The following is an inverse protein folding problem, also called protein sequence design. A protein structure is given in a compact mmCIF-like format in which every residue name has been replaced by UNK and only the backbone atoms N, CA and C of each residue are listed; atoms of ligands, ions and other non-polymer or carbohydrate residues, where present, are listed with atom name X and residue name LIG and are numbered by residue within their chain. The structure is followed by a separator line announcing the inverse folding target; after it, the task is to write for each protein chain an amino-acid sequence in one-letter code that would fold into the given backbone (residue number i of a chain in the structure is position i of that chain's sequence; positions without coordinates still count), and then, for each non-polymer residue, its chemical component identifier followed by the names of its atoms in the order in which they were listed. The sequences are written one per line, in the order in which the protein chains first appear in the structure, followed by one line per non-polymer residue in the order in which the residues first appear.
data_IF_917878593297
#
_entry.id   IF_917878593297
#
_cell.length_a   1.000
_cell.length_b   1.000
_cell.length_c   1.000
_cell.angle_alpha   90.00
_cell.angle_beta   90.00
_cell.angle_gamma   90.00
#
_symmetry.space_group_name_H-M   'P 1'
#
loop_
_entity.id
_entity.type
_entity.pdbx_description
1 polymer ?
#
# COMPACT_ATOMS: atom_id res chain seq x y z
N UNK A 1 3.72 -3.21 -4.28
CA UNK A 1 3.82 -3.08 -5.64
C UNK A 1 4.84 -2.42 -6.16
N UNK A 2 4.82 -1.22 -5.83
CA UNK A 2 5.12 0.29 -6.03
C UNK A 2 6.59 0.05 -6.98
N UNK A 3 7.49 -1.26 -7.30
CA UNK A 3 8.61 -1.46 -7.90
C UNK A 3 8.49 -1.89 -9.43
N UNK A 4 8.97 -1.78 -10.64
CA UNK A 4 8.85 -2.45 -11.52
C UNK A 4 10.34 -3.41 -11.49
N UNK A 5 9.75 -4.79 -11.87
CA UNK A 5 10.30 -5.90 -11.83
C UNK A 5 10.77 -6.27 -13.20
N UNK A 6 11.77 -7.01 -13.42
CA UNK A 6 12.50 -7.72 -14.58
C UNK A 6 13.25 -8.96 -14.49
N UNK A 7 13.23 -9.21 -15.94
CA UNK A 7 14.35 -10.14 -15.60
C UNK A 7 15.11 -9.90 -16.31
N UNK A 8 16.63 -10.82 -15.61
CA UNK A 8 17.88 -9.94 -15.86
C UNK A 8 18.34 -10.69 -16.94
N UNK A 9 18.03 -11.86 -17.18
CA UNK A 9 18.33 -12.50 -18.93
C UNK A 9 17.74 -12.36 -19.92
N UNK A 10 16.58 -12.06 -19.72
CA UNK A 10 15.64 -11.32 -20.92
C UNK A 10 15.46 -10.14 -21.34
N UNK A 11 15.77 -9.30 -19.97
CA UNK A 11 15.64 -8.07 -19.94
C UNK A 11 13.87 -7.23 -20.12
N UNK A 12 13.44 -9.03 -19.99
CA UNK A 12 11.59 -8.19 -20.09
C UNK A 12 11.20 -7.57 -18.89
N UNK A 13 9.86 -6.97 -18.66
CA UNK A 13 9.57 -6.45 -16.96
C UNK A 13 8.58 -7.67 -17.22
N UNK A 14 8.49 -8.30 -16.06
CA UNK A 14 7.51 -9.27 -15.19
C UNK A 14 6.50 -8.84 -14.52
N UNK A 15 7.21 -7.46 -13.80
CA UNK A 15 6.28 -6.82 -13.03
C UNK A 15 6.01 -5.10 -13.53
N UNK A 16 5.03 -4.77 -14.47
CA UNK A 16 5.02 -2.93 -14.36
C UNK A 16 3.82 -2.71 -14.67
N UNK A 17 3.53 -1.08 -15.30
CA UNK A 17 2.17 -0.86 -15.28
C UNK A 17 2.42 -0.41 -17.03
N UNK A 18 3.21 -1.38 -17.59
CA UNK A 18 2.95 -0.59 -19.31
C UNK A 18 2.23 -0.63 -20.12
N UNK A 19 1.00 -1.28 -19.85
CA UNK A 19 -0.35 -0.82 -20.40
C UNK A 19 -1.47 -1.97 -19.89
N UNK A 20 -2.70 -2.14 -20.29
CA UNK A 20 -3.88 -2.88 -19.83
C UNK A 20 -3.59 -4.42 -20.77
N UNK A 21 -3.04 -4.55 -21.43
CA UNK A 21 -2.29 -5.45 -22.27
C UNK A 21 -1.58 -6.60 -21.67
N UNK A 22 -0.71 -6.01 -20.56
CA UNK A 22 -0.04 -6.82 -19.37
C UNK A 22 -0.93 -7.53 -18.28
N UNK A 23 -2.02 -6.50 -17.53
CA UNK A 23 -3.24 -7.08 -17.03
C UNK A 23 -3.99 -8.01 -17.87
N UNK A 24 -4.06 -8.26 -18.98
CA UNK A 24 -4.56 -8.86 -19.86
C UNK A 24 -4.25 -10.42 -19.76
N UNK A 25 -3.30 -10.25 -20.24
CA UNK A 25 -1.92 -11.35 -20.07
C UNK A 25 -1.89 -11.79 -18.99
N UNK A 26 -1.53 -11.39 -17.85
CA UNK A 26 -2.19 -11.77 -16.59
C UNK A 26 -3.08 -13.05 -16.53
N UNK A 27 -4.18 -12.53 -16.71
CA UNK A 27 -5.34 -13.31 -16.54
C UNK A 27 -5.39 -14.37 -17.49
N UNK A 28 -5.16 -13.93 -18.68
CA UNK A 28 -5.15 -14.98 -19.95
C UNK A 28 -4.32 -16.10 -20.11
N UNK A 29 -3.17 -16.01 -19.73
CA UNK A 29 -2.17 -16.11 -20.50
C UNK A 29 -1.44 -17.92 -19.18
N UNK A 30 -1.55 -18.82 -19.50
CA UNK A 30 -1.30 -19.83 -18.62
C UNK A 30 0.33 -19.50 -17.72
N UNK A 31 0.84 -18.87 -18.61
CA UNK A 31 1.95 -18.84 -17.25
C UNK A 31 2.48 -17.07 -16.82
N UNK A 32 0.79 -16.31 -16.63
CA UNK A 32 1.39 -14.61 -16.20
C UNK A 32 1.77 -14.21 -15.39
N UNK A 33 1.70 -14.95 -13.88
CA UNK A 33 2.20 -14.87 -13.05
C UNK A 33 3.38 -15.52 -12.53
N UNK A 34 3.65 -16.94 -13.28
CA UNK A 34 4.92 -17.45 -13.05
C UNK A 34 6.06 -17.17 -12.81
N UNK A 35 6.36 -15.93 -13.57
CA UNK A 35 7.85 -15.75 -13.57
C UNK A 35 7.82 -14.96 -12.09
N UNK A 36 6.78 -14.30 -11.36
CA UNK A 36 6.99 -13.83 -9.94
C UNK A 36 6.93 -14.87 -8.79
N UNK A 37 6.97 -16.27 -9.33
CA UNK A 37 7.33 -16.82 -8.19
C UNK A 37 9.15 -17.09 -7.50
N UNK A 38 9.13 -16.75 -6.09
CA UNK A 38 10.31 -17.11 -5.71
C UNK A 38 10.91 -18.46 -5.92
N UNK A 39 11.90 -18.37 -6.10
CA UNK A 39 13.34 -19.61 -5.98
C UNK A 39 13.35 -19.73 -4.96
N UNK A 40 13.70 -21.09 -4.35
CA UNK A 40 14.53 -21.20 -2.81
C UNK A 40 15.51 -20.40 -2.15
N UNK A 41 16.04 -19.69 -3.35
CA UNK A 41 17.42 -18.94 -3.29
C UNK A 41 16.72 -17.77 -3.07
N UNK A 42 15.91 -16.97 -3.44
CA UNK A 42 15.03 -15.91 -3.63
C UNK A 42 14.87 -16.19 -1.83
N UNK A 43 13.65 -17.18 -1.64
CA UNK A 43 13.08 -16.84 -0.29
C UNK A 43 14.32 -16.65 0.69
N UNK A 44 15.44 -17.46 0.66
CA UNK A 44 16.74 -16.88 1.62
C UNK A 44 17.35 -15.43 1.24
N UNK A 45 16.82 -15.03 0.87
CA UNK A 45 17.31 -13.36 0.25
C UNK A 45 18.11 -13.29 -0.39
N UNK A 46 18.81 -14.34 -0.98
CA UNK A 46 19.74 -14.26 -2.42
C UNK A 46 19.21 -13.79 -3.55
N UNK A 47 19.46 -12.52 -4.29
CA UNK A 47 19.06 -12.24 -5.61
C UNK A 47 19.34 -13.28 -6.23
N UNK A 48 17.90 -13.66 -7.15
CA UNK A 48 17.90 -14.44 -8.20
C UNK A 48 17.46 -13.32 -9.64
N UNK A 49 17.00 -14.27 -10.47
CA UNK A 49 16.94 -13.45 -11.76
C UNK A 49 15.93 -12.42 -12.05
N UNK A 50 15.25 -12.74 -11.49
CA UNK A 50 14.43 -11.24 -11.16
C UNK A 50 14.36 -10.41 -10.54
N UNK A 51 14.99 -8.77 -10.46
CA UNK A 51 15.04 -7.84 -9.69
C UNK A 51 14.54 -7.08 -10.19
N UNK A 52 14.55 -5.98 -8.80
CA UNK A 52 13.68 -4.22 -9.33
C UNK A 52 14.43 -3.37 -9.94
N UNK A 53 14.02 -2.68 -10.41
CA UNK A 53 14.81 -1.90 -11.61
C UNK A 53 14.26 -0.48 -11.46
N UNK A 54 13.64 -0.20 -10.89
CA UNK A 54 12.74 1.38 -10.98
C UNK A 54 11.49 1.47 -10.22
N UNK A 55 10.85 2.66 -9.80
CA UNK A 55 10.26 2.69 -9.03
C UNK A 55 8.81 2.82 -10.12
N UNK A 56 7.75 2.56 -9.92
CA UNK A 56 6.59 2.67 -11.00
C UNK A 56 6.57 3.57 -11.51
N UNK A 57 6.65 4.34 -12.45
CA UNK A 57 5.98 5.48 -13.21
C UNK A 57 4.70 5.25 -13.94
N UNK A 58 3.97 6.02 -14.30
CA UNK A 58 3.23 6.44 -15.17
C UNK A 58 3.63 6.95 -16.02
N UNK A 59 3.19 5.94 -17.69
CA UNK A 59 3.70 6.62 -18.61
C UNK A 59 2.99 7.77 -19.31
N UNK A 60 3.59 9.07 -19.95
CA UNK A 60 3.43 10.01 -20.03
C UNK A 60 1.99 10.37 -21.37
N UNK A 61 1.63 8.93 -22.04
CA UNK A 61 0.78 8.86 -22.53
C UNK A 61 -0.40 8.26 -21.46
N UNK A 62 -0.29 7.53 -20.51
CA UNK A 62 -1.51 6.79 -19.72
C UNK A 62 -1.65 7.82 -18.44
N UNK A 63 -2.03 9.02 -18.60
CA UNK A 63 -2.58 9.71 -17.23
C UNK A 63 -3.54 9.48 -16.56
N UNK A 64 -4.37 7.85 -16.99
CA UNK A 64 -5.60 7.78 -16.34
C UNK A 64 -5.33 6.54 -15.62
N UNK A 65 -3.98 6.27 -15.26
CA UNK A 65 -3.49 5.08 -14.39
C UNK A 65 -3.43 5.89 -13.29
N UNK A 66 -4.17 7.16 -12.51
CA UNK A 66 -4.44 7.12 -11.48
C UNK A 66 -4.59 6.32 -10.24
N UNK A 67 -4.06 5.97 -9.67
CA UNK A 67 -4.68 4.93 -8.43
C UNK A 67 -3.88 3.68 -8.30
N UNK A 68 -3.30 3.23 -8.79
CA UNK A 68 -2.26 2.52 -9.02
C UNK A 68 -0.85 3.51 -8.77
N UNK A 69 -0.46 2.81 -8.03
CA UNK A 69 0.98 3.72 -6.95
C UNK A 69 1.99 4.11 -8.18
N UNK A 70 1.82 5.47 -8.71
CA UNK A 70 2.63 5.99 -9.58
C UNK A 70 3.66 6.79 -8.97
N UNK A 71 4.74 6.51 -8.86
CA UNK A 71 5.47 7.34 -7.84
C UNK A 71 6.38 8.76 -8.59
N UNK A 72 5.91 9.27 -9.92
CA UNK A 72 6.27 10.68 -10.48
C UNK A 72 6.28 11.92 -9.71
N UNK A 73 4.53 11.83 -9.05
CA UNK A 73 4.41 13.26 -8.80
C UNK A 73 5.45 13.57 -7.32
N UNK A 74 5.17 11.94 -6.58
CA UNK A 74 6.28 12.05 -5.67
C UNK A 74 7.41 12.50 -5.38
N UNK A 75 8.53 11.89 -6.85
CA UNK A 75 9.27 11.96 -7.06
C UNK A 75 9.91 13.32 -7.45
N UNK A 76 9.27 13.30 -8.20
CA UNK A 76 9.02 15.04 -8.50
C UNK A 76 9.21 16.53 -7.89
N UNK A 77 7.98 15.92 -7.05
CA UNK A 77 8.17 16.90 -5.18
C UNK A 77 9.25 17.26 -4.21
N UNK A 78 9.57 15.64 -4.51
CA UNK A 78 10.88 15.81 -3.33
C UNK A 78 12.17 16.01 -4.12
N UNK A 79 12.06 15.85 -6.04
CA UNK A 79 13.39 16.60 -6.34
C UNK A 79 13.35 17.91 -6.68
N UNK A 80 12.39 18.53 -6.43
CA UNK A 80 11.97 19.99 -6.45
C UNK A 80 12.32 20.73 -4.97
N UNK A 81 12.36 20.20 -3.69
CA UNK A 81 12.34 20.68 -2.78
C UNK A 81 14.16 20.65 -2.17
N UNK A 82 14.84 20.02 -2.78
CA UNK A 82 16.11 20.02 -2.86
C UNK A 82 17.14 20.73 -4.11
N UNK A 83 18.64 20.89 -3.09
CA UNK A 83 19.50 22.02 -3.98
C UNK A 83 19.99 21.21 -4.88
N UNK A 84 19.82 19.71 -5.29
CA UNK A 84 20.44 19.39 -6.69
C UNK A 84 19.71 17.76 -6.55
N UNK A 85 19.14 17.34 -8.08
CA UNK A 85 18.84 16.12 -8.03
C UNK A 85 19.62 15.10 -7.86
N UNK A 86 20.46 15.19 -7.73
CA UNK A 86 21.76 14.28 -7.21
C UNK A 86 21.41 13.39 -5.59
N UNK A 87 21.00 15.14 -5.09
CA UNK A 87 20.86 14.47 -3.27
C UNK A 87 19.52 13.58 -3.57
N UNK A 88 18.54 13.06 -4.53
CA UNK A 88 17.53 12.23 -4.29
C UNK A 88 18.17 10.84 -4.95
N UNK A 89 17.35 9.65 -4.03
CA UNK A 89 17.65 8.13 -4.22
C UNK A 89 16.12 7.30 -4.17
N UNK A 90 15.69 7.54 -5.46
CA UNK A 90 14.65 6.63 -5.87
C UNK A 90 14.78 5.09 -5.50
N UNK A 91 14.81 4.55 -4.39
CA UNK A 91 14.85 3.27 -3.79
C UNK A 91 13.81 2.32 -4.36
N UNK A 92 14.09 1.87 -5.41
CA UNK A 92 13.16 0.59 -5.73
C UNK A 92 13.73 -0.84 -5.42
N UNK A 93 12.84 -1.73 -4.56
CA UNK A 93 12.94 -3.00 -4.18
C UNK A 93 12.43 -4.62 -4.75
N UNK A 94 12.91 -4.95 -4.45
CA UNK A 94 11.98 -6.24 -4.93
C UNK A 94 10.67 -7.07 -3.51
N UNK A 95 9.66 -6.45 -3.70
CA UNK A 95 8.47 -6.51 -2.86
C UNK A 95 7.77 -8.11 -2.78
N UNK A 96 8.85 -8.91 -3.26
CA UNK A 96 8.29 -10.21 -3.10
C UNK A 96 9.08 -10.58 -1.69
N UNK A 97 10.19 -10.21 -2.12
CA UNK A 97 11.31 -10.87 -0.63
C UNK A 97 10.76 -10.22 0.65
N UNK A 98 11.23 -11.05 1.75
CA UNK A 98 11.47 -10.07 3.26
C UNK A 98 11.54 -8.86 3.31
N UNK A 99 11.28 -8.05 4.41
CA UNK A 99 11.33 -6.36 4.67
C UNK A 99 12.72 -6.50 5.03
N UNK A 100 13.23 -7.82 6.14
CA UNK A 100 14.42 -7.68 6.31
C UNK A 100 15.55 -7.96 5.23
N UNK A 101 14.91 -8.61 3.93
CA UNK A 101 16.49 -8.56 3.17
C UNK A 101 16.11 -7.43 2.26
N UNK A 102 15.44 -6.72 2.16
CA UNK A 102 15.69 -5.14 1.22
C UNK A 102 15.63 -4.27 2.42
N UNK A 103 15.21 -4.30 3.46
CA UNK A 103 15.94 -3.34 4.45
C UNK A 103 17.84 -3.30 4.47
N UNK A 104 18.13 -4.32 4.41
CA UNK A 104 19.93 -4.60 4.68
C UNK A 104 20.30 -3.89 3.03
N UNK A 105 19.49 -4.08 1.63
CA UNK A 105 19.49 -3.17 0.95
C UNK A 105 19.00 -2.08 1.28
N UNK A 106 18.45 -1.49 1.10
CA UNK A 106 18.25 -0.07 1.71
C UNK A 106 18.83 0.89 2.69
N UNK A 107 19.80 -0.34 3.30
CA UNK A 107 20.56 0.19 4.13
C UNK A 107 21.79 0.62 3.47
N UNK A 108 22.24 0.00 3.02
CA UNK A 108 23.67 -0.06 1.93
C UNK A 108 23.23 0.91 0.81
N UNK A 109 22.28 0.90 -0.02
CA UNK A 109 22.25 2.11 -0.83
C UNK A 109 22.38 3.18 0.11
N UNK A 110 21.75 3.71 1.08
CA UNK A 110 21.60 4.79 1.62
C UNK A 110 23.04 5.27 2.20
N UNK A 111 23.58 4.49 2.85
CA UNK A 111 24.94 4.57 3.19
C UNK A 111 25.76 5.31 2.30
N UNK A 112 26.03 4.37 1.02
CA UNK A 112 26.71 4.47 -0.35
C UNK A 112 26.31 6.09 -0.97
N UNK A 113 24.90 6.06 -1.24
CA UNK A 113 24.26 7.53 -1.22
C UNK A 113 25.09 8.85 -0.65
N UNK A 114 24.43 8.40 0.92
CA UNK A 114 25.06 9.95 1.69
C UNK A 114 26.33 10.02 0.94
N UNK A 115 27.18 9.18 1.27
CA UNK A 115 28.43 9.72 1.32
C UNK A 115 29.02 9.70 -0.19
N UNK A 116 28.37 9.76 -1.18
CA UNK A 116 28.31 10.33 -2.45
C UNK A 116 27.77 11.73 -2.40
N UNK A 117 26.90 11.49 -1.76
CA UNK A 117 26.49 13.31 -1.73
C UNK A 117 27.43 14.23 -0.83
N UNK A 118 27.77 13.56 0.82
CA UNK A 118 28.47 14.75 1.25
C UNK A 118 29.84 15.05 0.05
N UNK A 119 30.23 14.16 -0.96
CA UNK A 119 31.11 14.84 -1.47
C UNK A 119 31.20 15.54 -3.27
N UNK A 120 29.60 15.94 -2.74
CA UNK A 120 29.03 16.12 -4.09
C UNK A 120 29.29 17.47 -4.32
N UNK A 121 30.00 18.63 -5.31
CA UNK A 121 29.68 20.04 -5.21
C UNK A 121 28.41 20.56 -4.48
N UNK A 122 27.67 20.16 -5.03
CA UNK A 122 26.58 21.24 -4.41
C UNK A 122 26.38 20.77 -3.25
N UNK A 123 26.51 20.00 -2.31
CA UNK A 123 26.80 19.92 -0.85
C UNK A 123 27.35 20.76 -0.55
N UNK A 124 28.45 20.80 -0.44
CA UNK A 124 29.49 22.00 -0.60
C UNK A 124 28.96 23.54 -0.29
N UNK A 125 28.05 23.71 -1.17
CA UNK A 125 27.63 25.00 -1.59
C UNK A 125 26.31 25.32 -0.95
N UNK A 126 25.63 24.26 -0.78
CA UNK A 126 24.29 24.36 0.03
C UNK A 126 24.50 24.22 1.05
N UNK A 127 26.32 23.78 2.01
CA UNK A 127 26.12 24.24 3.47
C UNK A 127 26.71 25.62 3.80
N UNK A 128 27.46 25.88 2.81
CA UNK A 128 27.55 27.65 2.79
C UNK A 128 26.63 28.46 2.77
N UNK A 129 25.39 28.28 2.33
CA UNK A 129 23.73 28.91 2.91
C UNK A 129 23.44 28.58 3.65
N UNK A 130 23.67 27.26 4.33
CA UNK A 130 22.63 27.29 5.67
C UNK A 130 23.67 28.20 7.04
N UNK A 131 22.86 28.55 8.14
CA UNK A 131 23.57 29.43 9.09
C UNK A 131 24.45 28.47 10.26
N UNK A 132 24.04 27.09 10.17
CA UNK A 132 24.94 26.57 11.27
C UNK A 132 26.16 25.01 10.27
N UNK A 133 25.96 25.20 9.07
CA UNK A 133 26.62 24.52 8.22
C UNK A 133 26.60 23.31 8.81
N UNK A 134 25.76 22.26 9.43
CA UNK A 134 25.42 20.99 9.36
C UNK A 134 25.36 20.17 8.17
N UNK A 135 26.54 18.75 8.04
CA UNK A 135 26.61 18.14 7.35
C UNK A 135 25.25 17.51 6.59
N UNK A 136 25.12 17.28 5.79
CA UNK A 136 23.34 16.53 5.01
C UNK A 136 23.57 15.32 5.88
N UNK A 137 22.25 14.88 6.37
CA UNK A 137 21.78 13.92 6.89
C UNK A 137 20.41 13.29 5.75
N UNK A 138 20.46 12.06 5.97
CA UNK A 138 19.21 11.38 5.12
C UNK A 138 17.67 11.85 5.64
N UNK A 139 17.26 12.13 5.03
CA UNK A 139 15.42 12.01 5.07
C UNK A 139 14.86 10.84 4.38
N UNK A 140 14.24 10.32 4.85
CA UNK A 140 13.16 8.71 4.43
C UNK A 140 12.02 9.46 4.19
N UNK A 141 11.22 9.31 3.29
CA UNK A 141 10.14 9.66 2.36
C UNK A 141 9.51 8.11 2.05
N UNK A 142 8.64 7.65 2.93
CA UNK A 142 8.80 6.13 2.34
C UNK A 142 6.52 6.08 2.50
N UNK A 143 6.74 5.44 1.66
CA UNK A 143 4.80 4.68 1.21
C UNK A 143 4.77 3.45 1.35
N UNK A 144 3.84 3.10 2.47
CA UNK A 144 3.46 1.54 2.26
C UNK A 144 4.26 0.38 2.86
N UNK A 145 4.72 -0.71 2.69
CA UNK A 145 5.49 -1.58 2.69
C UNK A 145 6.85 -0.81 3.03
N UNK A 146 7.15 0.38 1.76
CA UNK A 146 8.62 1.16 2.27
C UNK A 146 8.64 1.71 4.09
N UNK A 147 7.83 1.95 4.50
CA UNK A 147 7.93 2.36 5.78
C UNK A 147 8.32 1.48 6.93
N UNK A 148 8.06 0.20 6.78
CA UNK A 148 8.41 -1.36 7.69
C UNK A 148 10.08 -1.11 6.86
N UNK A 149 10.39 -1.40 5.13
CA UNK A 149 11.84 -1.39 5.35
C UNK A 149 12.84 -0.30 6.06
N UNK A 150 12.77 0.79 6.34
CA UNK A 150 13.31 2.12 6.68
C UNK A 150 13.37 1.55 8.30
N UNK A 151 12.11 1.24 8.78
CA UNK A 151 12.32 1.06 10.11
C UNK A 151 13.11 0.02 10.76
N UNK A 152 13.01 -1.63 9.24
CA UNK A 152 14.04 -2.41 9.87
C UNK A 152 15.47 -1.73 9.27
N UNK A 153 15.35 -1.38 8.19
CA UNK A 153 17.22 -0.57 8.20
C UNK A 153 17.46 0.33 9.04
N UNK A 154 17.23 0.92 9.75
CA UNK A 154 17.42 1.61 11.21
C UNK A 154 17.34 1.39 12.38
N UNK A 155 17.00 0.03 12.60
CA UNK A 155 17.05 -1.09 13.90
C UNK A 155 18.13 -1.91 13.66
N UNK A 156 18.48 -2.18 12.33
CA UNK A 156 19.61 -4.01 12.34
C UNK A 156 20.55 -3.44 11.78
N UNK A 157 21.48 -1.88 11.88
CA UNK A 157 22.39 -1.83 11.20
C UNK A 157 23.54 -2.12 12.12
N UNK A 158 24.74 -3.70 12.09
CA UNK A 158 25.64 -3.95 12.96
C UNK A 158 26.38 -2.60 13.24
N UNK A 159 26.49 -1.26 12.98
CA UNK A 159 26.99 0.07 13.04
C UNK A 159 26.04 0.82 13.95
N UNK A 160 24.97 1.17 14.14
CA UNK A 160 24.16 1.69 14.70
C UNK A 160 24.09 3.14 13.90
N UNK A 161 24.79 3.62 12.85
CA UNK A 161 25.41 4.91 12.63
C UNK A 161 23.97 5.38 11.70
N UNK A 162 23.31 4.48 10.93
CA UNK A 162 22.21 4.98 10.04
C UNK A 162 21.35 5.70 10.95
N UNK A 163 20.49 5.20 12.07
CA UNK A 163 19.65 5.99 12.33
C UNK A 163 20.19 7.70 13.33
N UNK A 164 22.08 7.69 13.76
CA UNK A 164 22.27 9.24 13.46
C UNK A 164 22.44 9.62 12.56
N UNK A 165 22.50 9.30 11.76
CA UNK A 165 23.44 9.72 10.16
C UNK A 165 21.56 10.62 9.19
N UNK A 166 20.37 9.89 9.99
CA UNK A 166 18.72 10.24 9.71
C UNK A 166 18.40 11.68 10.45
N UNK A 167 18.37 12.48 9.64
CA UNK A 167 17.19 13.47 10.29
C UNK A 167 15.95 13.85 10.78
N UNK A 168 15.14 12.76 9.63
CA UNK A 168 13.95 12.27 10.31
C UNK A 168 13.24 11.28 8.84
N UNK A 169 12.29 10.98 9.16
CA UNK A 169 11.36 9.82 7.88
C UNK A 169 10.14 10.28 8.38
N UNK A 170 9.28 10.50 7.13
CA UNK A 170 7.93 10.66 6.92
C UNK A 170 7.72 9.48 6.27
N UNK A 171 6.89 8.79 7.02
CA UNK A 171 5.98 7.50 6.34
C UNK A 171 4.33 7.61 5.57
N UNK A 172 3.97 7.47 4.61
CA UNK A 172 2.38 7.72 4.20
C UNK A 172 2.07 6.52 4.04
N UNK A 173 0.72 5.79 4.92
CA UNK A 173 -0.22 5.07 4.99
C UNK A 173 0.92 3.01 5.23
N UNK A 174 1.99 3.67 6.16
CA UNK A 174 2.60 2.71 5.96
C UNK A 174 2.11 1.44 7.42
N UNK A 175 1.65 0.00 6.98
CA UNK A 175 0.93 -0.87 7.67
C UNK A 175 2.10 -1.22 8.82
N UNK A 176 2.76 -0.59 9.33
CA UNK A 176 3.02 -0.85 10.82
C UNK A 176 2.67 -2.12 11.87
N UNK A 177 1.28 -2.41 11.88
CA UNK A 177 1.07 -3.66 12.23
C UNK A 177 0.45 -4.37 11.66
N UNK A 178 0.75 -4.49 10.28
CA UNK A 178 0.36 -5.12 8.62
C UNK A 178 -0.96 -4.40 8.69
N UNK A 179 -2.09 -5.83 7.68
CA UNK A 179 -3.30 -5.31 7.45
C UNK A 179 -3.97 -6.71 6.98
N UNK A 180 -5.04 -6.75 7.31
CA UNK A 180 -6.28 -7.55 7.42
C UNK A 180 -6.39 -7.99 5.46
N UNK A 181 -5.92 -6.95 4.80
CA UNK A 181 -6.09 -7.29 3.41
C UNK A 181 -4.79 -8.35 2.95
N UNK A 182 -3.77 -8.22 3.96
CA UNK A 182 -2.64 -9.74 3.35
C UNK A 182 -3.24 -10.63 3.38
N UNK A 183 -3.87 -10.85 4.19
CA UNK A 183 -4.85 -11.91 4.90
C UNK A 183 -5.77 -12.81 4.05
N UNK A 184 -6.77 -11.63 3.50
CA UNK A 184 -7.57 -12.02 2.74
C UNK A 184 -6.92 -12.26 1.06
N UNK A 185 -5.49 -11.83 0.73
CA UNK A 185 -5.08 -11.94 -0.26
C UNK A 185 -4.57 -13.77 -0.33
N UNK A 186 -4.11 -13.99 0.87
CA UNK A 186 -3.18 -15.28 1.02
C UNK A 186 -4.65 -16.54 0.50
N UNK A 187 -5.99 -15.73 1.31
CA UNK A 187 -7.01 -16.63 1.67
C UNK A 187 -7.73 -16.48 0.25
N UNK A 188 -8.59 -15.51 -0.33
CA UNK A 188 -9.09 -15.81 -1.78
C UNK A 188 -8.48 -15.10 -2.95
N UNK A 189 -7.19 -14.54 -2.63
CA UNK A 189 -6.76 -13.81 -3.71
C UNK A 189 -7.18 -12.48 -4.10
N UNK A 190 -8.29 -12.21 -3.47
CA UNK A 190 -8.92 -10.76 -3.53
C UNK A 190 -8.36 -9.24 -2.70
N UNK A 191 -8.68 -8.47 -3.25
CA UNK A 191 -7.73 -6.75 -2.65
C UNK A 191 -6.98 -6.62 -2.71
N UNK A 192 -6.09 -6.92 -4.09
CA UNK A 192 -4.78 -6.63 -4.42
C UNK A 192 -5.15 -5.32 -5.36
N UNK A 193 -3.91 -3.89 -5.27
CA UNK A 193 -4.41 -3.26 -5.56
C UNK A 193 -4.46 -2.26 -6.63
N UNK A 194 -4.46 -4.06 -7.57
CA UNK A 194 -4.68 -4.32 -9.14
C UNK A 194 -5.53 -5.36 -8.97
N UNK A 195 -6.73 -5.51 -10.15
CA UNK A 195 -7.19 -6.69 -10.24
C UNK A 195 -6.26 -8.13 -11.05
N UNK A 196 -6.12 -9.12 -10.13
CA UNK A 196 -5.42 -9.97 -10.50
C UNK A 196 -6.30 -11.56 -10.28
N UNK A 197 -5.98 -12.41 -11.47
CA UNK A 197 -6.39 -13.54 -11.28
C UNK A 197 -6.00 -14.56 -9.84
N UNK A 198 -7.83 -14.36 -9.45
CA UNK A 198 -7.78 -14.51 -7.63
C UNK A 198 -6.66 -15.89 -7.30
N UNK A 199 -7.25 -17.36 -8.53
CA UNK A 199 -6.34 -18.42 -7.84
C UNK A 199 -5.30 -18.58 -8.35
N UNK A 200 -4.56 -17.75 -9.14
CA UNK A 200 -3.29 -17.25 -9.48
C UNK A 200 -2.40 -16.67 -8.61
N UNK A 201 -3.32 -15.31 -7.85
CA UNK A 201 -2.21 -14.59 -7.40
C UNK A 201 -2.13 -15.43 -5.31
N UNK A 202 -3.40 -15.57 -5.12
CA UNK A 202 -2.89 -16.99 -4.04
C UNK A 202 -2.31 -18.03 -3.96
N UNK A 203 -1.69 -18.57 -4.77
CA UNK A 203 -0.91 -19.43 -5.11
C UNK A 203 0.77 -18.72 -5.08
N UNK A 204 0.65 -17.30 -5.90
CA UNK A 204 1.93 -16.55 -5.60
C UNK A 204 2.09 -16.10 -4.31
N UNK A 205 1.05 -15.43 -3.28
CA UNK A 205 0.92 -14.86 -2.31
C UNK A 205 1.66 -16.18 -1.40
N UNK A 206 1.20 -17.39 -1.32
CA UNK A 206 2.27 -17.95 -0.71
C UNK A 206 3.25 -18.21 -0.52
N UNK A 207 4.08 -17.93 -1.74
CA UNK A 207 5.47 -18.06 -1.39
C UNK A 207 6.16 -16.72 -1.41
N UNK A 208 5.42 -15.88 -1.05
CA UNK A 208 6.08 -14.35 -1.08
C UNK A 208 6.26 -14.05 0.37
N UNK A 209 7.61 -13.94 1.39
CA UNK A 209 8.08 -13.40 2.03
C UNK A 209 7.41 -12.19 2.65
N UNK A 210 7.69 -11.54 1.68
CA UNK A 210 7.31 -9.68 1.51
C UNK A 210 5.35 -9.57 1.92
N UNK A 211 4.48 -10.44 1.45
CA UNK A 211 3.71 -10.57 1.43
C UNK A 211 2.86 -10.94 2.94
N UNK A 212 3.76 -12.59 3.69
CA UNK A 212 3.95 -12.24 5.05
C UNK A 212 4.14 -11.12 5.73
N UNK A 213 5.21 -10.38 5.73
CA UNK A 213 5.29 -9.42 6.03
C UNK A 213 4.48 -8.23 6.86
N UNK A 214 3.20 -8.46 5.87
CA UNK A 214 2.31 -7.35 5.74
C UNK A 214 1.21 -7.72 6.51
N UNK A 215 0.78 -9.31 7.11
CA UNK A 215 -0.03 -9.83 7.84
C UNK A 215 -0.17 -8.98 9.53
N UNK A 216 -1.44 -8.91 9.75
CA UNK A 216 -1.48 -7.91 10.53
C UNK A 216 -1.41 -9.16 12.16
N UNK A 217 -0.20 -8.27 12.86
CA UNK A 217 -0.12 -8.31 14.25
C UNK A 217 -0.77 -7.89 15.36
N UNK A 218 -2.16 -7.22 15.20
CA UNK A 218 -2.93 -6.69 16.47
C UNK A 218 -3.81 -7.73 16.05
N UNK A 219 -4.86 -7.81 17.20
CA UNK A 219 -6.05 -8.87 17.43
C UNK A 219 -6.87 -8.17 16.44
N UNK A 220 -7.33 -9.30 15.20
CA UNK A 220 -8.10 -8.93 14.59
C UNK A 220 -8.69 -10.52 14.15
N UNK A 221 -8.56 -11.60 14.55
CA UNK A 221 -8.94 -12.79 14.53
C UNK A 221 -10.62 -13.22 15.43
N UNK A 222 -11.42 -13.26 14.89
CA UNK A 222 -12.86 -12.55 15.90
C UNK A 222 -12.99 -13.97 15.90
N UNK A 223 -13.27 -15.02 16.77
CA UNK A 223 -13.89 -16.15 17.44
C UNK A 223 -15.70 -15.95 18.05
N UNK A 224 -15.63 -14.63 18.42
CA UNK A 224 -16.88 -14.58 18.77
C UNK A 224 -16.67 -13.70 20.04
N UNK A 225 -16.87 -14.37 21.26
CA UNK A 225 -16.43 -13.39 22.54
C UNK A 225 -15.02 -13.31 22.58
N UNK A 226 -14.00 -13.80 21.79
CA UNK A 226 -12.51 -13.70 22.24
C UNK A 226 -11.91 -13.19 20.73
N UNK A 227 -11.57 -12.89 21.19
CA UNK A 227 -10.67 -11.92 19.65
C UNK A 227 -8.84 -11.62 19.93
N UNK A 228 -8.41 -12.54 18.95
CA UNK A 228 -6.92 -12.83 19.13
C UNK A 228 -6.35 -12.50 17.96
N UNK A 229 -4.55 -12.22 18.52
CA UNK A 229 -3.85 -12.29 17.03
C UNK A 229 -3.61 -13.41 16.22
N UNK A 230 -3.38 -13.60 14.80
CA UNK A 230 -3.31 -14.53 13.89
C UNK A 230 -2.15 -15.54 14.73
N UNK A 231 -1.63 -16.71 14.99
CA UNK A 231 -0.90 -17.67 14.49
C UNK A 231 -0.29 -17.98 13.42
N UNK A 232 1.03 -18.66 13.47
CA UNK A 232 1.25 -19.38 12.51
C UNK A 232 0.16 -20.36 11.98
N UNK A 233 -0.02 -20.92 12.88
CA UNK A 233 -1.37 -22.61 12.26
C UNK A 233 -2.49 -21.55 11.89
N UNK A 234 -2.63 -20.62 11.59
CA UNK A 234 -4.00 -19.82 11.55
C UNK A 234 -3.96 -19.67 9.78
N UNK A 235 -2.29 -19.04 9.93
CA UNK A 235 -2.19 -18.43 8.95
C UNK A 235 -2.06 -19.52 7.93
N UNK A 236 -1.36 -20.91 7.99
CA UNK A 236 -1.49 -22.12 7.52
C UNK A 236 -2.82 -22.36 6.87
N UNK A 237 -3.82 -22.38 7.93
CA UNK A 237 -5.22 -22.41 7.50
C UNK A 237 -5.99 -21.77 6.59
N UNK A 238 -5.64 -20.70 6.50
CA UNK A 238 -6.06 -19.60 5.92
C UNK A 238 -5.58 -19.61 4.25
N UNK A 239 -4.54 -20.15 4.10
CA UNK A 239 -4.13 -20.48 2.87
C UNK A 239 -2.15 -19.58 2.46
N UNK A 240 -1.61 -19.63 4.07
CA UNK A 240 -0.31 -19.04 3.73
C UNK A 240 0.76 -19.91 4.39
N UNK A 241 1.82 -19.68 3.95
CA UNK A 241 3.32 -20.53 4.39
C UNK A 241 3.25 -20.27 5.71
N UNK A 242 3.84 -21.85 6.71
CA UNK A 242 3.40 -21.28 8.19
C UNK A 242 5.06 -20.78 8.59
N UNK A 243 6.18 -21.53 8.03
CA UNK A 243 7.50 -21.01 7.74
C UNK A 243 7.66 -19.49 7.80
N UNK A 244 7.53 -18.65 6.96
CA UNK A 244 7.27 -17.45 6.29
C UNK A 244 6.34 -16.91 7.54
N UNK A 245 5.36 -17.19 7.89
CA UNK A 245 4.35 -16.45 9.26
C UNK A 245 5.16 -16.43 10.38
N UNK A 246 6.06 -17.37 10.60
CA UNK A 246 7.08 -17.47 12.00
C UNK A 246 8.45 -16.72 11.64
N UNK A 247 8.92 -16.18 10.91
CA UNK A 247 10.01 -15.15 10.44
C UNK A 247 9.06 -13.49 9.95
N UNK A 248 7.86 -13.74 10.04
CA UNK A 248 7.30 -12.53 9.90
C UNK A 248 7.01 -11.96 11.61
N UNK A 249 6.51 -13.07 12.25
CA UNK A 249 6.60 -12.49 13.36
C UNK A 249 7.92 -12.06 14.30
N UNK A 250 8.70 -12.75 13.97
CA UNK A 250 10.06 -13.01 14.23
C UNK A 250 10.34 -11.06 14.24
N UNK A 251 10.42 -11.11 12.83
CA UNK A 251 10.32 -9.40 12.34
C UNK A 251 9.75 -8.54 12.96
N UNK A 252 8.68 -8.57 13.15
CA UNK A 252 7.77 -8.17 13.88
C UNK A 252 8.20 -7.35 15.31
N UNK A 253 8.72 -9.05 15.98
CA UNK A 253 9.00 -8.84 17.62
C UNK A 253 10.04 -8.32 17.55
N UNK A 254 10.95 -8.09 16.84
CA UNK A 254 12.13 -7.25 16.88
C UNK A 254 11.78 -5.67 16.42
N UNK A 255 11.20 -5.26 15.73
CA UNK A 255 10.48 -3.77 15.35
C UNK A 255 9.14 -3.19 16.15
N UNK A 256 9.22 -4.11 17.29
CA UNK A 256 8.16 -3.29 18.26
C UNK A 256 8.68 -2.73 19.33
N UNK A 257 8.10 -1.66 19.41
CA UNK A 257 8.61 -0.40 20.16
C UNK A 257 9.84 0.33 19.58
N UNK A 258 10.56 -0.26 18.48
CA UNK A 258 11.23 0.85 17.74
C UNK A 258 10.59 2.06 17.26
N UNK A 259 11.34 3.29 17.56
CA UNK A 259 11.25 4.07 16.83
C UNK A 259 12.38 5.00 16.10
N UNK A 260 11.30 5.74 14.66
CA UNK A 260 12.05 6.14 13.74
C UNK A 260 12.12 7.60 14.39
N UNK A 261 13.84 8.15 13.65
CA UNK A 261 13.97 9.21 14.03
C UNK A 261 13.07 10.70 13.34
N UNK A 262 13.03 12.11 14.04
CA UNK A 262 11.80 12.28 13.37
C UNK A 262 10.73 11.61 13.09
N UNK A 263 10.20 11.27 13.01
CA UNK A 263 9.29 10.43 12.60
C UNK A 263 7.83 11.43 12.53
N UNK A 264 7.03 11.62 11.62
CA UNK A 264 5.74 11.61 11.43
C UNK A 264 5.05 11.07 10.06
N UNK A 265 3.93 10.80 10.15
CA UNK A 265 3.02 9.90 9.84
C UNK A 265 1.95 9.77 9.03
N UNK A 266 2.07 10.55 7.63
CA UNK A 266 0.50 10.40 6.85
C UNK A 266 -0.29 9.24 6.50
N UNK A 267 -1.29 9.34 7.11
CA UNK A 267 -2.16 8.11 7.26
C UNK A 267 -3.84 8.79 6.54
N UNK A 268 -4.14 7.72 5.62
CA UNK A 268 -5.31 8.13 5.11
C UNK A 268 -6.80 7.68 5.97
N UNK A 269 -7.52 7.78 5.81
CA UNK A 269 -8.97 7.93 6.59
C UNK A 269 -10.10 8.15 5.47
N UNK A 270 -10.79 7.33 5.88
CA UNK A 270 -12.55 7.84 5.31
C UNK A 270 -12.62 6.29 4.62
N UNK A 271 -12.02 5.69 3.65
CA UNK A 271 -12.18 4.51 3.09
C UNK A 271 -12.40 4.07 3.82
N UNK A 272 -14.08 2.38 3.08
CA UNK A 272 -13.93 1.15 3.41
C UNK A 272 -12.66 0.54 3.37
N UNK A 273 -12.29 0.25 4.77
CA UNK A 273 -10.99 -0.86 5.21
C UNK A 273 -11.34 -1.58 5.75
N UNK A 274 -10.49 -3.07 5.45
CA UNK A 274 -10.89 -4.30 6.51
C UNK A 274 -9.96 -4.19 7.85
N UNK A 275 -10.28 -4.80 9.65
CA UNK A 275 -9.65 -4.36 10.26
C UNK A 275 -9.95 -5.91 11.48
N UNK A 276 -10.75 -6.70 10.94
CA UNK A 276 -10.50 -7.95 11.26
C UNK A 276 -11.49 -8.55 10.45
N UNK A 277 -10.91 -9.90 10.56
CA UNK A 277 -11.63 -11.19 10.13
C UNK A 277 -11.93 -12.57 11.27
N UNK A 278 -13.02 -13.24 10.74
CA UNK A 278 -13.44 -14.58 10.91
C UNK A 278 -12.72 -15.57 10.13
N UNK A 279 -12.32 -17.02 10.91
CA UNK A 279 -11.56 -17.79 9.98
C UNK A 279 -12.87 -19.20 10.33
N UNK A 280 -12.89 -19.42 9.22
CA UNK A 280 -14.29 -20.86 9.15
C UNK A 280 -13.61 -21.76 8.22
N UNK A 281 -13.44 -22.74 8.81
CA UNK A 281 -13.03 -24.31 7.70
C UNK A 281 -12.02 -23.98 6.50
N UNK A 282 -10.83 -22.98 6.94
CA UNK A 282 -10.31 -22.15 5.86
C UNK A 282 -10.84 -21.39 5.22
N UNK A 283 -11.34 -20.44 5.20
CA UNK A 283 -12.35 -19.07 4.52
C UNK A 283 -12.28 -18.22 5.41
N UNK A 284 -11.44 -17.56 5.08
CA UNK A 284 -11.52 -16.18 5.94
C UNK A 284 -13.29 -14.86 5.31
N UNK A 285 -13.56 -14.25 6.34
CA UNK A 285 -14.73 -13.07 5.94
C UNK A 285 -14.26 -12.20 6.52
N UNK A 286 -13.66 -11.23 6.02
CA UNK A 286 -12.86 -9.81 6.76
C UNK A 286 -14.15 -8.87 6.81
N UNK A 287 -14.14 -7.91 7.90
CA UNK A 287 -15.06 -7.06 8.38
C UNK A 287 -14.29 -5.78 8.37
N UNK A 288 -14.96 -4.89 8.36
CA UNK A 288 -14.54 -2.89 8.31
C UNK A 288 -14.52 -2.23 9.69
N UNK A 289 -14.62 -3.43 11.04
CA UNK A 289 -14.25 -2.95 11.89
C UNK A 289 -13.10 -3.76 12.67
N UNK A 290 -12.88 -3.03 14.08
CA UNK A 290 -11.64 -3.65 14.68
C UNK A 290 -11.92 -3.51 16.08
N UNK A 291 -10.96 -4.34 17.07
CA UNK A 291 -11.65 -4.40 18.24
C UNK A 291 -10.15 -3.65 19.18
N UNK A 292 -10.48 -3.29 20.24
CA UNK A 292 -9.19 -2.68 21.11
C UNK A 292 -8.72 -3.16 22.49
N UNK A 293 -7.90 -3.26 22.53
CA UNK A 293 -7.41 -3.69 24.16
C UNK A 293 -7.29 -2.23 24.91
N UNK A 294 -7.37 -2.32 26.27
CA UNK A 294 -7.07 -1.30 27.19
C UNK A 294 -5.54 -1.54 27.31
N UNK A 295 -4.74 -0.75 28.51
CA UNK A 295 -3.58 -0.72 28.69
C UNK A 295 -2.75 -2.01 29.07
N UNK A 296 -3.81 -2.85 30.08
CA UNK A 296 -3.55 -4.55 30.18
C UNK A 296 -3.36 -5.04 29.68
N UNK A 297 -4.12 -5.11 28.45
CA UNK A 297 -4.04 -5.94 27.30
C UNK A 297 -5.69 -6.62 27.21
N UNK A 298 -6.50 -6.07 28.15
CA UNK A 298 -8.06 -6.66 28.32
C UNK A 298 -8.76 -6.37 27.18
N UNK A 299 -9.13 -7.11 26.18
CA UNK A 299 -10.36 -6.27 25.06
C UNK A 299 -11.14 -5.15 25.98
N UNK A 300 -11.76 -4.41 24.86
CA UNK A 300 -12.78 -3.65 25.63
C UNK A 300 -14.18 -4.20 25.30
N UNK A 301 -15.03 -4.59 26.36
CA UNK A 301 -16.31 -4.83 25.75
C UNK A 301 -17.42 -4.00 25.88
N UNK A 302 -18.63 -4.47 25.46
CA UNK A 302 -20.00 -3.52 25.68
C UNK A 302 -20.77 -3.34 27.07
N UNK A 303 -21.33 -3.24 27.49
CA UNK A 303 -22.67 -3.46 28.22
C UNK A 303 -23.27 -4.61 28.07
N UNK A 304 -22.87 -5.63 27.53
CA UNK A 304 -23.69 -7.02 27.62
C UNK A 304 -22.01 -7.99 27.37
N UNK A 305 -21.02 -7.27 27.48
CA UNK A 305 -19.62 -8.02 28.16
C UNK A 305 -19.36 -8.63 26.60
N UNK A 306 -19.84 -8.45 25.36
CA UNK A 306 -19.32 -8.81 23.80
C UNK A 306 -18.06 -7.58 23.83
N UNK A 307 -17.08 -8.35 22.50
CA UNK A 307 -16.15 -7.38 21.99
C UNK A 307 -16.71 -6.12 21.87
N UNK A 308 -16.35 -4.88 21.99
CA UNK A 308 -16.86 -3.74 21.52
C UNK A 308 -16.24 -4.07 19.69
N UNK A 309 -16.56 -3.53 18.95
CA UNK A 309 -16.92 -2.84 17.60
C UNK A 309 -16.22 -1.51 17.23
N UNK A 310 -15.09 -1.06 16.46
CA UNK A 310 -15.24 0.03 16.10
C UNK A 310 -14.84 0.13 15.24
N UNK A 311 -15.61 1.10 13.71
CA UNK A 311 -14.78 1.51 12.79
C UNK A 311 -13.68 2.50 13.11
N UNK A 312 -12.63 2.42 12.59
CA UNK A 312 -11.75 3.38 12.69
C UNK A 312 -11.25 4.02 11.37
N UNK A 313 -11.58 3.45 10.13
CA UNK A 313 -11.62 3.83 9.12
C UNK A 313 -10.15 4.14 8.61
N UNK A 314 -9.68 3.58 7.37
CA UNK A 314 -8.54 3.84 6.71
C UNK A 314 -8.23 4.36 5.18
N UNK A 315 -7.34 4.02 4.51
CA UNK A 315 -7.14 4.10 3.26
C UNK A 315 -7.35 3.63 2.06
N UNK A 316 -8.23 2.15 2.48
CA UNK A 316 -8.99 1.25 1.79
C UNK A 316 -7.81 0.23 1.80
N UNK A 317 -6.65 0.20 2.63
CA UNK A 317 -5.73 -1.12 2.54
C UNK A 317 -5.23 -1.33 4.00
N UNK A 318 -4.57 0.07 4.58
CA UNK A 318 -4.41 -0.14 5.99
C UNK A 318 -5.31 0.79 6.88
N UNK A 319 -5.84 0.25 7.98
CA UNK A 319 -6.39 0.94 8.69
C UNK A 319 -5.73 2.33 9.85
N UNK A 320 -6.19 3.00 10.07
CA UNK A 320 -5.55 4.18 10.22
C UNK A 320 -4.71 3.80 11.81
N UNK A 321 -5.47 2.50 12.74
CA UNK A 321 -4.47 2.51 13.68
C UNK A 321 -3.37 1.60 13.30
N UNK A 322 -3.01 0.67 12.32
CA UNK A 322 -1.68 0.49 12.25
C UNK A 322 -0.89 1.02 11.25
N UNK A 323 -1.20 2.25 10.50
CA UNK A 323 -0.65 3.37 10.17
C UNK A 323 -0.22 4.19 10.81
N UNK A 324 -0.33 4.34 12.01
CA UNK A 324 0.05 5.83 13.35
C UNK A 324 0.94 5.07 14.56
N UNK A 325 1.42 4.78 14.51
CA UNK A 325 2.60 4.34 15.32
C UNK A 325 3.04 5.20 16.59
N UNK A 326 2.52 7.04 16.40
CA UNK A 326 3.09 7.56 16.99
C UNK A 326 1.87 8.73 17.19
N UNK A 327 2.07 9.81 18.45
CA UNK A 327 1.21 11.07 18.37
C UNK A 327 0.95 12.05 16.82
N UNK A 328 2.81 11.92 16.28
CA UNK A 328 3.02 13.08 14.89
C UNK A 328 2.42 12.24 13.80
N UNK A 329 0.86 12.12 13.71
CA UNK A 329 -0.03 11.92 12.98
C UNK A 329 -0.57 13.06 12.29
N UNK A 330 -0.89 12.71 10.61
CA UNK A 330 -1.51 13.95 9.78
C UNK A 330 -2.65 12.90 8.91
N UNK A 331 -3.64 12.83 9.69
CA UNK A 331 -5.24 11.87 8.74
C UNK A 331 -5.42 12.99 7.53
N UNK A 332 -5.38 12.41 6.49
CA UNK A 332 -5.84 12.84 5.02
C UNK A 332 -6.70 11.66 4.73
N UNK A 333 -7.85 12.39 3.95
CA UNK A 333 -9.22 11.89 3.47
C UNK A 333 -8.77 11.55 1.75
N UNK A 334 -7.48 10.31 1.73
CA UNK A 334 -6.98 9.87 0.95
C UNK A 334 -7.02 7.89 0.89
N UNK A 335 -7.16 8.11 -0.57
CA UNK A 335 -6.84 6.48 -0.67
C UNK A 335 -5.57 5.75 -0.65
N UNK A 336 -5.16 4.80 -0.25
CA UNK A 336 -3.95 4.18 -0.13
C UNK A 336 -2.86 4.40 -1.51
N UNK A 337 -3.46 4.27 -2.57
CA UNK A 337 -2.29 4.71 -3.63
C UNK A 337 -2.49 6.63 -3.83
N UNK A 338 -3.35 7.07 -3.68
CA UNK A 338 -3.30 8.60 -3.66
C UNK A 338 -2.66 9.21 -2.38
N UNK A 339 -1.99 8.63 -1.47
CA UNK A 339 -0.98 9.35 -0.70
C UNK A 339 0.08 9.57 -1.13
N UNK A 340 0.51 8.64 -2.15
CA UNK A 340 1.48 9.35 -3.31
C UNK A 340 1.52 10.14 -4.28
N UNK A 341 0.45 10.68 -4.59
CA UNK A 341 -0.20 11.91 -5.68
C UNK A 341 -1.08 12.62 -5.63
N UNK A 342 -1.76 12.86 -4.28
CA UNK A 342 -2.52 13.68 -3.26
C UNK A 342 -1.85 15.09 -3.42
N UNK A 343 -2.70 16.07 -3.59
CA UNK A 343 -2.14 17.59 -3.65
C UNK A 343 -1.52 17.58 -2.06
N UNK A 344 -2.39 17.70 -1.26
CA UNK A 344 -2.34 18.07 0.65
C UNK A 344 -1.19 16.79 0.70
N UNK A 345 -0.85 15.63 0.32
CA UNK A 345 -0.26 14.72 1.00
C UNK A 345 1.39 15.00 0.09
N UNK A 346 1.64 15.26 -0.73
CA UNK A 346 2.56 16.82 -2.08
C UNK A 346 3.01 17.48 -0.90
N UNK A 347 2.21 18.54 -0.44
CA UNK A 347 2.04 19.53 0.15
C UNK A 347 3.09 19.37 1.80
N UNK A 348 2.66 18.49 2.11
CA UNK A 348 2.91 17.91 3.84
C UNK A 348 4.31 17.13 3.00
N UNK A 349 4.53 16.42 2.14
CA UNK A 349 6.01 16.32 1.66
C UNK A 349 7.34 17.34 1.73
N UNK A 350 6.54 18.17 1.12
CA UNK A 350 7.23 19.65 0.69
C UNK A 350 7.64 20.09 2.09
N UNK A 351 6.57 20.46 2.59
CA UNK A 351 6.48 21.12 4.42
C UNK A 351 7.61 20.18 5.12
N UNK A 352 7.56 18.62 5.31
CA UNK A 352 8.54 17.64 6.13
C UNK A 352 9.85 18.14 5.55
N UNK A 353 10.50 18.69 4.15
CA UNK A 353 11.75 18.69 3.54
C UNK A 353 12.20 20.25 3.70
N UNK A 354 11.26 20.84 4.32
CA UNK A 354 11.72 22.28 3.94
C UNK A 354 11.88 22.56 5.83
N UNK A 355 11.64 21.04 6.94
CA UNK A 355 11.65 21.35 8.11
C UNK A 355 10.99 22.42 8.26
N UNK A 356 9.45 22.66 8.11
CA UNK A 356 8.55 23.57 8.55
C UNK A 356 7.71 22.70 9.68
N UNK A 357 7.33 23.41 10.65
CA UNK A 357 6.55 22.78 11.87
C UNK A 357 5.32 22.24 11.82
N UNK A 358 4.46 22.54 10.50
CA UNK A 358 3.43 22.33 10.28
C UNK A 358 3.13 21.88 8.77
N UNK A 359 2.73 19.92 8.75
CA UNK A 359 2.20 19.33 7.52
C UNK A 359 0.86 19.85 6.71
N UNK A 360 0.46 21.07 7.24
CA UNK A 360 -0.63 21.49 6.67
C UNK A 360 -2.01 20.93 7.75
N UNK A 361 -2.97 21.52 7.38
CA UNK A 361 -4.21 21.44 8.04
C UNK A 361 -4.96 19.33 8.14
N UNK A 362 -5.25 19.04 9.36
CA UNK A 362 -5.74 17.38 9.28
C UNK A 362 -6.95 17.66 8.29
N UNK A 363 -7.16 17.12 7.26
CA UNK A 363 -8.36 17.31 6.46
C UNK A 363 -9.20 16.65 7.05
N UNK A 364 -10.17 16.90 7.65
CA UNK A 364 -11.58 16.00 8.01
C UNK A 364 -12.31 16.08 7.34
N UNK A 365 -11.96 15.24 6.06
CA UNK A 365 -13.10 15.03 4.65
C UNK A 365 -14.77 14.47 5.19
N UNK A 366 -15.06 14.22 4.48
CA UNK A 366 -16.67 14.09 4.43
C UNK A 366 -16.09 11.93 4.26
N UNK A 367 -16.94 11.48 5.51
CA UNK A 367 -16.32 10.17 5.12
C UNK A 367 -17.00 8.67 3.87
N UNK A 368 -16.60 9.64 2.73
CA UNK A 368 -17.07 9.27 1.56
C UNK A 368 -16.27 7.94 1.05
N UNK A 369 -16.44 6.65 0.86
CA UNK A 369 -15.58 5.67 0.29
C UNK A 369 -16.44 5.16 -1.50
N UNK A 370 -15.82 4.33 -1.94
CA UNK A 370 -16.33 4.10 -3.04
C UNK A 370 -15.63 2.69 -3.12
N UNK A 371 -16.58 1.62 -3.38
CA UNK A 371 -16.54 0.00 -3.47
C UNK A 371 -17.00 -0.23 -5.01
N UNK A 372 -15.89 -1.10 -5.69
CA UNK A 372 -16.17 -1.89 -6.85
C UNK A 372 -15.94 -3.20 -6.90
N UNK A 373 -15.89 -4.21 -8.04
CA UNK A 373 -15.40 -5.67 -7.65
C UNK A 373 -14.29 -5.33 -8.54
N UNK A 374 -13.38 -6.46 -8.25
CA UNK A 374 -12.12 -6.43 -8.69
C UNK A 374 -12.28 -7.08 -10.42
N UNK A 375 -13.07 -7.11 -10.28
CA UNK A 375 -13.32 -8.20 -12.06
C UNK A 375 -14.89 -8.29 -12.53
N UNK A 376 -14.62 -8.27 -13.17
CA UNK A 376 -16.19 -8.38 -14.23
C UNK A 376 -16.30 -8.89 -15.25
N UNK A 377 -17.41 -9.51 -15.68
CA UNK A 377 -17.73 -10.29 -17.11
C UNK A 377 -17.97 -9.07 -18.06
N UNK A 378 -17.13 -8.55 -19.27
CA UNK A 378 -17.71 -7.83 -20.39
C UNK A 378 -19.83 -7.89 -20.61
N UNK A 379 -20.47 -7.05 -20.89
CA UNK A 379 -21.63 -7.12 -21.28
C UNK A 379 -22.67 -7.21 -19.92
N UNK A 380 -21.81 -7.52 -18.69
CA UNK A 380 -22.79 -8.19 -17.58
C UNK A 380 -22.82 -6.78 -16.53
N UNK A 381 -24.23 -6.69 -15.87
CA UNK A 381 -24.30 -5.21 -14.55
C UNK A 381 -23.66 -5.67 -13.55
N UNK A 382 -22.67 -4.75 -13.31
CA UNK A 382 -22.25 -5.08 -12.26
C UNK A 382 -22.51 -3.55 -10.97
N UNK A 383 -22.24 -3.50 -9.94
CA UNK A 383 -22.58 -1.97 -9.20
C UNK A 383 -21.23 -1.65 -8.34
N UNK A 384 -21.45 -0.39 -8.48
CA UNK A 384 -20.52 0.68 -7.89
C UNK A 384 -20.97 0.93 -7.01
N UNK A 385 -20.79 1.42 -5.71
CA UNK A 385 -21.07 1.17 -3.88
C UNK A 385 -20.63 1.95 -3.71
N UNK A 386 -21.10 3.71 -3.48
CA UNK A 386 -20.85 4.59 -2.49
C UNK A 386 -20.84 4.86 -1.04
N UNK A 387 -20.22 4.74 -0.12
CA UNK A 387 -20.72 5.21 1.38
C UNK A 387 -20.48 6.52 1.81
N UNK A 388 -21.14 6.48 2.88
CA UNK A 388 -20.49 8.06 3.91
C UNK A 388 -21.52 8.84 4.05
N UNK A 389 -22.12 8.88 2.66
CA UNK A 389 -23.31 9.89 2.10
C UNK A 389 -24.45 9.13 1.53
N UNK A 390 -25.68 10.42 1.89
CA UNK A 390 -26.91 9.87 2.10
C UNK A 390 -27.46 10.42 0.71
N UNK A 391 -27.08 11.19 -0.16
CA UNK A 391 -27.45 12.15 -1.01
C UNK A 391 -26.49 12.18 -2.41
N UNK A 392 -26.97 12.10 -3.46
CA UNK A 392 -26.36 11.99 -4.97
C UNK A 392 -25.52 13.37 -5.08
N UNK A 393 -26.26 14.53 -4.62
CA UNK A 393 -26.19 15.86 -5.23
C UNK A 393 -24.64 16.42 -4.48
N UNK A 394 -23.70 16.63 -5.67
CA UNK A 394 -22.01 17.15 -5.29
C UNK A 394 -21.54 16.17 -5.78
N UNK A 395 -21.81 14.91 -5.95
CA UNK A 395 -21.13 14.05 -6.57
C UNK A 395 -21.79 13.47 -8.12
N UNK A 396 -19.97 13.23 -8.80
CA UNK A 396 -19.82 13.19 -9.65
C UNK A 396 -19.33 11.39 -9.96
N UNK A 397 -19.78 10.63 -10.61
CA UNK A 397 -19.31 9.06 -10.59
C UNK A 397 -19.28 8.63 -12.07
N UNK A 398 -17.96 8.86 -12.64
CA UNK A 398 -17.47 8.06 -14.07
C UNK A 398 -16.88 6.28 -13.82
N UNK A 399 -16.97 6.21 -15.50
CA UNK A 399 -16.16 4.65 -15.67
C UNK A 399 -15.95 5.15 -16.97
N UNK A 400 -14.41 4.69 -17.14
CA UNK A 400 -13.65 4.90 -18.04
C UNK A 400 -12.84 3.42 -18.74
N UNK A 401 -12.56 3.89 -19.69
CA UNK A 401 -11.60 2.25 -20.01
C UNK A 401 -10.09 2.72 -20.06
N UNK A 402 -9.12 2.58 -19.63
CA UNK A 402 -7.88 3.00 -19.25
C UNK A 402 -6.99 3.27 -20.63
N UNK A 403 -6.98 2.48 -21.41
CA UNK A 403 -6.23 2.48 -22.50
C UNK A 403 -7.47 2.37 -23.99
N UNK A 404 -8.12 2.46 -24.00
CA UNK A 404 -9.55 2.62 -24.82
C UNK A 404 -11.11 4.20 -25.15
N UNK A 405 -11.72 3.80 -25.73
CA UNK A 405 -12.32 5.21 -26.11
C UNK A 405 -13.56 5.09 -25.42
N UNK A 406 -13.89 3.90 -24.52
CA UNK A 406 -15.01 3.82 -23.51
C UNK A 406 -15.02 4.79 -22.27
N UNK A 407 -16.04 6.04 -22.11
CA UNK A 407 -16.29 6.88 -21.41
C UNK A 407 -17.95 7.12 -21.04
N UNK A 408 -18.28 6.87 -19.52
CA UNK A 408 -19.55 6.48 -19.13
C UNK A 408 -19.72 7.23 -17.68
N UNK A 409 -20.68 8.35 -17.69
CA UNK A 409 -21.18 8.60 -16.19
C UNK A 409 -21.67 7.20 -15.72
N UNK A 410 -21.63 7.39 -14.56
CA UNK A 410 -22.54 6.02 -13.93
C UNK A 410 -23.41 6.90 -12.59
N UNK A 411 -24.28 7.16 -13.01
CA UNK A 411 -25.82 7.55 -12.17
C UNK A 411 -26.11 7.00 -10.70
N UNK A 412 -25.66 7.45 -9.87
CA UNK A 412 -25.83 7.48 -8.11
C UNK A 412 -27.35 7.16 -7.97
N UNK A 413 -28.00 6.44 -7.41
CA UNK A 413 -29.53 6.44 -6.46
C UNK A 413 -29.05 5.65 -5.37
N UNK A 414 -30.02 6.10 -4.37
CA UNK A 414 -30.05 5.54 -2.70
C UNK A 414 -30.55 4.02 -3.34
N UNK A 415 -30.03 3.27 -2.13
CA UNK A 415 -29.94 1.63 -2.20
C UNK A 415 -29.65 1.78 -0.29
N UNK A 416 -30.41 1.36 0.32
CA UNK A 416 -30.36 1.64 1.91
C UNK A 416 -29.55 1.86 2.09
N UNK A 417 -28.80 1.92 2.81
CA UNK A 417 -27.90 3.09 3.70
C UNK A 417 -26.44 3.65 2.59
N UNK A 418 -26.71 3.52 1.68
CA UNK A 418 -25.37 4.06 0.55
C UNK A 418 -25.95 4.72 -0.98
N UNK A 419 -25.07 4.90 -1.56
CA UNK A 419 -25.63 5.24 -2.72
C UNK A 419 -25.05 3.84 -3.78
N UNK A 420 -25.83 3.53 -4.80
CA UNK A 420 -25.32 2.75 -5.64
C UNK A 420 -25.61 2.98 -7.10
N UNK A 421 -25.01 2.92 -8.21
CA UNK A 421 -24.42 2.75 -9.60
C UNK A 421 -24.80 1.62 -10.37
N UNK A 422 -25.41 1.45 -11.02
CA UNK A 422 -25.60 0.00 -12.41
C UNK A 422 -24.84 0.23 -13.27
N UNK A 423 -23.80 -0.11 -13.44
CA UNK A 423 -22.51 -0.03 -14.80
C UNK A 423 -22.54 -1.25 -15.46
N UNK A 424 -22.58 -1.36 -16.73
CA UNK A 424 -22.20 -1.86 -18.02
C UNK A 424 -20.84 -1.61 -18.75
N UNK A 425 -19.70 -2.71 -18.84
CA UNK A 425 -18.60 -1.97 -19.74
C UNK A 425 -18.95 -3.25 -20.62
N UNK A 426 -18.75 -2.60 -22.19
CA UNK A 426 -18.79 -3.27 -23.05
C UNK A 426 -17.75 -4.65 -23.52
N UNK A 427 -16.47 -4.16 -23.27
CA UNK A 427 -15.38 -5.20 -23.98
C UNK A 427 -14.31 -5.90 -22.90
N UNK A 428 -13.87 -6.60 -23.04
CA UNK A 428 -12.54 -6.64 -22.21
C UNK A 428 -11.58 -5.73 -21.99
N UNK A 429 -11.11 -5.09 -20.91
CA UNK A 429 -10.27 -4.17 -20.68
C UNK A 429 -10.29 -3.61 -19.29
N UNK A 430 -9.30 -2.87 -18.76
CA UNK A 430 -9.20 -2.33 -17.53
C UNK A 430 -9.89 -0.79 -17.89
N UNK A 431 -10.57 -0.80 -16.52
CA UNK A 431 -11.85 0.12 -16.37
C UNK A 431 -11.21 0.81 -14.98
N UNK A 432 -11.47 2.04 -14.73
CA UNK A 432 -11.04 3.28 -13.81
C UNK A 432 -12.45 3.69 -14.05
N UNK A 433 -13.03 3.68 -12.20
CA UNK A 433 -14.30 4.07 -11.75
C UNK A 433 -13.73 5.48 -10.77
N UNK A 434 -14.56 6.63 -11.65
CA UNK A 434 -13.79 7.76 -10.78
C UNK A 434 -14.74 8.33 -9.59
N UNK A 435 -14.96 8.59 -8.80
CA UNK A 435 -16.17 9.55 -8.16
C UNK A 435 -15.20 10.82 -7.94
N UNK A 436 -15.52 11.67 -7.95
CA UNK A 436 -15.80 13.44 -7.68
C UNK A 436 -16.68 13.28 -6.82
N UNK A 437 -15.89 13.83 -5.88
CA UNK A 437 -16.70 14.56 -4.40
C UNK A 437 -16.47 16.13 -4.36
N UNK A 438 -16.00 16.70 -5.07
CA UNK A 438 -15.68 18.17 -4.93
C UNK A 438 -14.58 18.46 -4.33
N UNK A 439 -14.01 17.57 -3.74
CA UNK A 439 -12.38 17.45 -3.59
C UNK A 439 -11.64 17.59 -4.17
N UNK A 440 -10.25 18.12 -3.82
CA UNK A 440 -9.36 18.34 -5.03
C UNK A 440 -8.74 16.96 -5.35
N UNK A 441 -8.53 16.10 -4.71
CA UNK A 441 -8.17 14.50 -4.91
C UNK A 441 -9.44 13.70 -5.71
N UNK A 442 -9.79 13.22 -6.59
CA UNK A 442 -11.07 12.15 -6.18
C UNK A 442 -11.16 10.74 -6.13
N UNK A 443 -12.14 10.03 -6.04
CA UNK A 443 -11.53 8.27 -5.62
C UNK A 443 -11.46 7.89 -6.35
N UNK A 444 -10.45 7.03 -6.74
CA UNK A 444 -10.56 6.28 -8.13
C UNK A 444 -10.03 4.68 -7.44
N UNK A 445 -10.73 3.83 -8.22
CA UNK A 445 -10.51 2.20 -8.17
C UNK A 445 -10.60 1.66 -9.66
N UNK A 446 -10.02 0.44 -10.02
CA UNK A 446 -9.91 0.05 -11.12
C UNK A 446 -10.88 -1.54 -10.97
N UNK A 447 -11.47 -1.68 -12.21
CA UNK A 447 -11.63 -2.89 -12.51
C UNK A 447 -11.66 -3.41 -13.42
N UNK A 448 -11.13 -4.72 -13.87
CA UNK A 448 -10.91 -5.55 -15.12
C UNK A 448 -12.04 -6.32 -15.86
N UNK A 449 -12.16 -6.04 -16.59
CA UNK A 449 -13.21 -6.79 -17.34
C UNK A 449 -12.65 -7.54 -18.70
N UNK A 450 -12.86 -9.00 -17.72
CA UNK A 450 -12.15 -9.97 -18.72
C UNK A 450 -13.61 -11.39 -18.50
N UNK A 451 -13.62 -12.36 -19.56
CA UNK A 451 -14.33 -13.52 -19.35
C UNK A 451 -14.05 -14.39 -18.21
N UNK A 452 -15.16 -14.78 -17.76
CA UNK A 452 -14.72 -15.90 -16.52
C UNK A 452 -13.90 -16.46 -16.84
N UNK A 453 -12.99 -16.81 -15.64
CA UNK A 453 -11.70 -17.96 -15.46
C UNK A 453 -12.65 -18.70 -15.71
N UNK A 454 -12.30 -19.84 -16.59
CA UNK A 454 -12.41 -21.13 -17.11
C UNK A 454 -11.45 -21.90 -16.09
N UNK A 455 -12.53 -22.82 -15.26
CA UNK A 455 -11.23 -23.98 -14.31
C UNK A 455 -10.67 -24.77 -14.55
N UNK A 456 -9.72 -24.32 -15.69
CA UNK A 456 -8.71 -25.12 -15.90
C UNK A 456 -8.38 -26.60 -14.82
N UNK A 457 -9.24 -27.55 -14.32
CA UNK A 457 -9.14 -28.45 -13.26
C UNK A 457 -7.44 -28.90 -13.74
#
# INVERSE_FOLDING_TARGET
MGSELYDTESGDVVWGLANAGWLLKAWTAPQGLRALRLTPDEREGRLGRIRARRLLRTPAWSPFLRGIEPYNDLVATVTRSVADPEAVLPFAYDWRLSVATNARFLAEAAREHLERWRRHPAHALARKHRVDEREGRLVFVAHSMGGLLTLAALTDGPDGDLAADTRGVLTLGTPFQGAVAAAAILNTGQGAPVPLPHGRLRRLAYTMPGLHDLLPTFPCLDEGLNIRRLSPTDIADLGGDKDLAVDSQTLHDTLRGRALPGHRALVGISQPTLQSLTLRQGVVTASEHCYREHSDGELMRDETGAPRRFDVGGDGTVHKESASPTRATVPLALQHGALAQGEAALEAVTSFLEEDEHLGPAQAGARVGIEVPDLVAPGTPWTVRVRGVDSPAGLDCAVEEVDGAFAGPARLYGDDDHLAARVTVPAPGLYRVTLDTGDPTPLTQLVLAAPDERDDG
#
